data_IF_848980712071
#
_entry.id   IF_848980712071
#
_cell.length_a   1.000
_cell.length_b   1.000
_cell.length_c   1.000
_cell.angle_alpha   90.00
_cell.angle_beta   90.00
_cell.angle_gamma   90.00
#
_symmetry.space_group_name_H-M   'P 1'
#
loop_
_entity.id
_entity.type
_entity.pdbx_description
1 polymer ?
#
# COMPACT_ATOMS: atom_id res chain seq x y z
N UNK A 1 -22.98 17.52 -3.22
CA UNK A 1 -21.84 16.59 -2.04
C UNK A 1 -20.89 17.61 -2.47
N UNK A 2 -20.66 17.79 -1.29
CA UNK A 2 -18.30 18.42 -1.05
C UNK A 2 -18.46 17.15 -1.57
N UNK A 3 -17.10 17.61 -2.97
CA UNK A 3 -16.01 16.24 -3.10
C UNK A 3 -15.10 16.13 -1.98
N UNK A 4 -15.43 15.05 -1.32
CA UNK A 4 -14.18 14.42 -0.35
C UNK A 4 -13.29 14.16 -1.59
N UNK A 5 -12.38 14.46 -0.81
CA UNK A 5 -11.23 13.91 -1.98
C UNK A 5 -10.88 12.77 -1.76
N UNK A 6 -10.88 12.05 -2.59
CA UNK A 6 -10.17 10.11 -2.31
C UNK A 6 -9.47 10.08 -2.47
N UNK A 7 -8.35 11.10 -3.11
CA UNK A 7 -6.89 11.12 -3.14
C UNK A 7 -6.04 11.55 -2.10
N UNK A 8 -5.39 11.02 -1.38
CA UNK A 8 -4.17 11.54 -0.57
C UNK A 8 -2.97 10.94 -0.87
N UNK A 9 -1.69 12.19 -0.40
CA UNK A 9 -0.67 11.92 -0.51
C UNK A 9 0.03 12.36 0.58
N UNK A 10 0.80 11.55 0.57
CA UNK A 10 2.08 11.86 2.23
C UNK A 10 3.57 11.62 1.51
N UNK A 11 4.52 12.60 1.74
CA UNK A 11 5.45 11.90 2.42
C UNK A 11 6.12 11.60 3.41
N UNK A 12 6.66 10.26 4.18
CA UNK A 12 7.87 10.25 5.39
C UNK A 12 9.56 10.08 5.16
N UNK A 13 9.66 10.65 5.96
CA UNK A 13 10.88 10.26 5.94
C UNK A 13 11.71 9.65 7.49
N UNK A 14 12.34 7.77 6.62
CA UNK A 14 12.37 6.81 8.05
C UNK A 14 13.49 6.59 7.80
N UNK A 15 14.72 6.96 8.82
CA UNK A 15 16.23 6.21 8.94
C UNK A 15 16.96 6.95 7.79
N UNK A 16 16.86 8.27 7.37
CA UNK A 16 17.58 8.83 5.95
C UNK A 16 17.01 8.57 4.62
N UNK A 17 15.89 7.56 4.59
CA UNK A 17 15.23 7.69 3.33
C UNK A 17 14.21 7.85 3.39
N UNK A 18 13.67 8.40 1.92
CA UNK A 18 12.03 9.36 1.59
C UNK A 18 11.46 7.97 0.81
N UNK A 19 9.90 8.28 1.41
CA UNK A 19 9.31 7.75 0.98
C UNK A 19 7.93 8.20 0.39
N UNK A 20 6.95 8.20 -0.39
CA UNK A 20 5.71 8.90 -1.06
C UNK A 20 5.12 7.78 -0.87
N UNK A 21 4.04 8.07 0.07
CA UNK A 21 2.82 7.59 0.24
C UNK A 21 1.38 8.07 -0.88
N UNK A 22 0.96 7.52 -1.76
CA UNK A 22 -0.57 8.17 -2.36
C UNK A 22 -1.50 6.69 -2.06
N UNK A 23 -2.41 7.06 -1.71
CA UNK A 23 -3.75 6.69 -1.38
C UNK A 23 -4.55 7.04 -2.42
N UNK A 24 -5.56 6.12 -3.44
CA UNK A 24 -6.64 6.52 -4.30
C UNK A 24 -7.79 5.41 -3.57
N UNK A 25 -9.19 6.48 -2.79
CA UNK A 25 -10.21 5.63 -2.65
C UNK A 25 -10.94 5.35 -3.48
N UNK A 26 -12.12 4.22 -3.48
CA UNK A 26 -12.98 3.73 -4.40
C UNK A 26 -14.30 3.39 -3.49
N UNK A 27 -15.21 3.16 -3.21
CA UNK A 27 -16.51 2.93 -2.75
C UNK A 27 -16.20 1.38 -2.19
N UNK A 28 -15.61 0.80 -3.27
CA UNK A 28 -15.29 -0.82 -2.53
C UNK A 28 -13.79 -1.17 -2.60
N UNK A 29 -12.87 -0.05 -2.12
CA UNK A 29 -11.68 -0.49 -2.45
C UNK A 29 -10.84 0.58 -2.41
N UNK A 30 -9.23 0.41 -2.58
CA UNK A 30 -8.44 1.35 -2.90
C UNK A 30 -7.09 0.74 -3.19
N UNK A 31 -6.55 2.06 -4.35
CA UNK A 31 -5.06 2.23 -4.71
C UNK A 31 -4.20 2.56 -3.72
N UNK A 32 -3.06 2.22 -3.95
CA UNK A 32 -1.86 2.26 -3.15
C UNK A 32 -1.05 2.22 -3.51
N UNK A 33 -0.22 3.13 -3.78
CA UNK A 33 1.32 3.31 -3.80
C UNK A 33 2.40 3.70 -3.11
N UNK A 34 3.99 2.96 -2.73
CA UNK A 34 4.30 3.52 -2.22
C UNK A 34 5.74 3.32 -2.91
N UNK A 35 6.57 4.62 -3.29
CA UNK A 35 7.52 4.84 -3.74
C UNK A 35 8.86 5.12 -2.91
N UNK A 36 10.24 4.89 -3.01
CA UNK A 36 10.92 5.22 -2.32
C UNK A 36 12.28 6.28 -3.71
N UNK A 37 12.29 7.64 -3.66
CA UNK A 37 12.63 8.16 -4.52
C UNK A 37 11.77 9.02 -5.26
N UNK A 38 11.87 8.46 -6.37
CA UNK A 38 11.42 7.96 -7.53
C UNK A 38 9.94 7.53 -7.83
N UNK A 39 8.47 8.46 -8.26
CA UNK A 39 7.25 7.67 -7.80
C UNK A 39 7.17 7.03 -9.64
N UNK A 40 7.46 5.45 -9.37
CA UNK A 40 6.75 4.90 -10.38
C UNK A 40 6.22 3.88 -10.07
N UNK A 41 5.18 3.14 -10.66
CA UNK A 41 4.81 1.59 -10.70
C UNK A 41 6.14 0.81 -10.26
N UNK A 42 6.24 -0.19 -9.36
CA UNK A 42 6.82 -1.11 -8.94
C UNK A 42 6.15 -2.43 -9.17
N UNK A 43 6.72 -3.24 -7.92
CA UNK A 43 5.97 -4.69 -7.57
C UNK A 43 4.70 -4.37 -7.72
N UNK A 44 3.30 -5.40 -7.61
CA UNK A 44 2.19 -4.96 -7.85
C UNK A 44 1.51 -6.03 -7.60
N UNK A 45 -0.08 -5.75 -6.33
CA UNK A 45 -0.03 -6.91 -5.60
C UNK A 45 -1.53 -6.29 -5.37
N UNK A 46 -2.77 -7.28 -5.11
CA UNK A 46 -3.93 -7.38 -5.31
C UNK A 46 -4.57 -8.28 -4.82
N UNK A 47 -5.23 -7.85 -3.20
CA UNK A 47 -5.85 -8.63 -2.32
C UNK A 47 -7.61 -8.51 -2.85
N UNK A 48 -8.20 -8.92 -2.24
CA UNK A 48 -10.42 -9.22 -1.78
C UNK A 48 -10.05 -9.98 -0.71
N UNK A 49 -11.05 -9.18 -0.08
CA UNK A 49 -11.35 -9.28 1.28
C UNK A 49 -13.21 -9.97 1.56
N UNK A 50 -13.64 -10.91 0.57
CA UNK A 50 -15.07 -11.11 0.91
C UNK A 50 -15.36 -12.45 1.95
N UNK A 51 -14.33 -12.88 2.79
CA UNK A 51 -14.16 -14.11 3.74
C UNK A 51 -13.86 -13.81 4.76
N UNK A 52 -13.40 -14.97 5.35
CA UNK A 52 -12.73 -15.24 6.68
C UNK A 52 -11.07 -14.82 6.43
N UNK A 53 -10.57 -14.93 5.02
CA UNK A 53 -8.99 -15.20 4.80
C UNK A 53 -9.15 -14.01 3.32
N UNK A 54 -7.95 -12.89 3.21
CA UNK A 54 -7.81 -12.12 2.17
C UNK A 54 -7.40 -13.51 0.68
N UNK A 55 -8.47 -13.04 -0.11
CA UNK A 55 -7.62 -13.93 -1.67
C UNK A 55 -6.62 -13.05 -2.04
N UNK A 56 -5.39 -13.40 -2.27
CA UNK A 56 -4.00 -12.46 -2.43
C UNK A 56 -3.49 -12.55 -3.98
N UNK A 57 -2.98 -11.96 -5.37
CA UNK A 57 -2.31 -12.49 -5.89
C UNK A 57 -1.44 -11.47 -6.47
N UNK A 58 -0.39 -11.59 -6.92
CA UNK A 58 1.01 -10.92 -7.32
C UNK A 58 0.77 -10.79 -8.79
N UNK A 59 0.50 -9.10 -9.20
CA UNK A 59 0.20 -8.92 -10.91
C UNK A 59 1.48 -8.80 -11.40
N UNK A 60 2.41 -8.22 -11.14
CA UNK A 60 3.83 -7.41 -11.14
C UNK A 60 4.89 -8.36 -10.22
N UNK A 61 5.73 -9.11 -10.32
CA UNK A 61 6.39 -9.75 -9.23
C UNK A 61 7.20 -8.72 -8.52
N UNK A 62 7.55 -8.10 -7.35
CA UNK A 62 8.45 -7.64 -6.55
C UNK A 62 9.85 -8.34 -6.80
N UNK A 63 10.68 -7.36 -6.59
CA UNK A 63 12.29 -7.59 -6.83
C UNK A 63 12.98 -8.46 -5.76
N UNK A 64 12.48 -7.14 -4.70
CA UNK A 64 12.67 -8.25 -3.39
C UNK A 64 11.91 -7.41 -1.41
N UNK A 65 10.82 -7.50 -2.56
CA UNK A 65 9.61 -6.84 -1.62
C UNK A 65 8.13 -7.48 -1.61
N UNK A 66 8.45 -8.46 -2.33
CA UNK A 66 7.29 -9.37 -2.06
C UNK A 66 6.21 -9.71 -0.98
N UNK A 67 6.57 -10.28 0.07
CA UNK A 67 6.57 -10.17 1.43
C UNK A 67 5.66 -9.01 2.03
N UNK A 68 6.07 -7.87 2.01
CA UNK A 68 5.82 -7.06 2.42
C UNK A 68 4.40 -6.34 1.37
N UNK A 69 4.61 -6.31 0.25
CA UNK A 69 3.55 -6.02 -0.83
C UNK A 69 2.30 -7.30 -0.53
N UNK A 70 2.65 -8.05 -0.09
CA UNK A 70 1.67 -9.42 0.14
C UNK A 70 0.83 -9.06 1.57
N UNK A 71 1.68 -8.29 2.55
CA UNK A 71 0.78 -8.65 3.64
C UNK A 71 0.23 -7.05 3.87
N UNK A 72 0.60 -6.04 3.96
CA UNK A 72 -0.12 -4.55 2.96
C UNK A 72 -1.19 -4.18 2.45
N UNK A 73 -1.13 -5.43 1.46
CA UNK A 73 -2.43 -5.63 0.23
C UNK A 73 -3.58 -6.70 1.34
N UNK A 74 -3.16 -7.72 2.07
CA UNK A 74 -4.08 -8.45 2.75
C UNK A 74 -4.17 -7.28 3.94
N UNK A 75 -3.78 -6.31 4.39
CA UNK A 75 -3.73 -5.83 5.99
C UNK A 75 -4.96 -5.06 5.48
N UNK A 76 -4.49 -4.01 4.54
CA UNK A 76 -5.64 -2.88 3.70
C UNK A 76 -6.99 -3.82 3.19
N UNK A 77 -7.34 -5.14 2.55
CA UNK A 77 -8.33 -5.54 1.70
C UNK A 77 -9.15 -5.59 3.49
N UNK A 78 -8.51 -5.87 4.42
CA UNK A 78 -9.36 -6.70 5.80
C UNK A 78 -9.83 -5.20 6.24
N UNK A 79 -9.21 -4.19 6.03
CA UNK A 79 -10.16 -3.23 7.06
C UNK A 79 -10.89 -2.31 5.82
N UNK A 80 -11.05 -2.41 4.29
CA UNK A 80 -11.99 -1.90 3.45
C UNK A 80 -12.81 -3.11 3.43
N UNK A 81 -12.84 -4.49 3.84
CA UNK A 81 -13.66 -5.48 3.41
C UNK A 81 -14.08 -5.27 1.82
N UNK A 82 -13.16 -5.25 1.11
CA UNK A 82 -13.04 -5.26 -0.33
C UNK A 82 -11.81 -4.96 -1.00
N UNK A 83 -11.56 -4.69 -1.82
CA UNK A 83 -10.41 -4.55 -2.90
C UNK A 83 -9.88 -3.59 -2.50
N UNK A 84 -7.91 -4.22 -2.87
CA UNK A 84 -7.04 -3.30 -2.49
C UNK A 84 -6.05 -3.75 -3.31
N UNK A 85 -5.43 -2.96 -3.98
CA UNK A 85 -4.39 -2.71 -5.00
C UNK A 85 -3.01 -2.27 -4.51
N UNK A 86 -2.17 -2.64 -4.44
CA UNK A 86 -0.81 -2.19 -3.68
C UNK A 86 0.30 -2.43 -4.49
N UNK A 87 0.80 -1.06 -4.97
CA UNK A 87 2.13 -1.26 -5.38
C UNK A 87 3.50 -0.29 -4.85
N UNK A 88 4.68 -1.32 -5.30
CA UNK A 88 5.54 -0.28 -4.09
C UNK A 88 7.21 -0.54 -5.11
N UNK A 89 7.54 0.72 -5.32
CA UNK A 89 8.96 0.71 -5.73
C UNK A 89 9.42 1.15 -4.86
N UNK A 90 10.71 0.15 -4.41
CA UNK A 90 11.63 0.44 -3.34
C UNK A 90 12.73 -0.37 -3.73
N UNK A 91 13.91 0.38 -4.55
CA UNK A 91 15.45 0.09 -5.03
C UNK A 91 16.20 -0.64 -3.98
N UNK A 92 16.04 -0.12 -2.09
CA UNK A 92 16.83 -0.85 -1.62
C UNK A 92 16.17 -1.92 -0.76
N UNK A 93 16.28 -2.76 -0.05
CA UNK A 93 15.88 -3.56 0.46
C UNK A 93 15.04 -3.27 1.65
N UNK A 94 13.77 -3.65 2.00
CA UNK A 94 13.18 -3.04 3.17
C UNK A 94 13.43 -3.89 4.85
N UNK A 95 14.17 -2.81 5.68
CA UNK A 95 14.11 -3.57 7.01
C UNK A 95 12.44 -3.26 7.59
N UNK A 96 12.67 -4.42 8.53
CA UNK A 96 11.90 -5.02 9.29
C UNK A 96 10.62 -3.54 9.77
N UNK A 97 11.76 -2.71 10.21
CA UNK A 97 11.20 -1.83 11.33
C UNK A 97 10.62 -0.44 10.10
N UNK A 98 11.11 -0.37 9.26
CA UNK A 98 10.49 0.22 8.12
C UNK A 98 9.36 0.07 7.54
N UNK A 99 8.99 -1.22 7.19
CA UNK A 99 8.08 -2.12 6.97
C UNK A 99 7.08 -1.76 7.38
N UNK A 100 6.96 -2.32 8.89
CA UNK A 100 6.23 -1.90 9.64
C UNK A 100 5.71 -0.12 10.01
N UNK A 101 6.37 0.48 9.79
CA UNK A 101 5.82 2.06 9.91
C UNK A 101 5.74 2.47 8.68
N UNK A 102 5.74 2.22 7.19
CA UNK A 102 5.12 2.25 5.84
C UNK A 102 3.57 1.90 6.35
N UNK A 103 3.50 0.20 7.02
CA UNK A 103 1.78 -0.11 7.15
C UNK A 103 1.12 0.43 7.85
N UNK A 104 1.54 0.67 9.08
CA UNK A 104 0.61 1.38 10.12
C UNK A 104 0.39 2.82 9.22
N UNK A 105 1.30 3.53 8.74
CA UNK A 105 1.04 4.87 8.01
C UNK A 105 0.26 5.01 6.75
N UNK A 106 -0.13 4.26 6.23
CA UNK A 106 -0.88 3.91 4.99
C UNK A 106 -2.02 3.13 5.68
N UNK A 107 -2.31 2.77 6.52
CA UNK A 107 -3.30 2.11 7.10
C UNK A 107 -4.02 3.63 7.73
N UNK A 108 -3.22 4.25 8.69
CA UNK A 108 -3.62 5.76 9.38
C UNK A 108 -4.49 6.50 8.17
N UNK A 109 -4.11 6.69 6.40
CA UNK A 109 -4.55 7.26 5.94
C UNK A 109 -5.65 6.67 4.96
N UNK A 110 -5.88 5.21 4.79
CA UNK A 110 -7.38 4.21 4.69
C UNK A 110 -8.17 4.72 5.73
N UNK A 111 -7.96 4.65 6.69
CA UNK A 111 -9.28 4.56 8.07
C UNK A 111 -9.37 5.93 7.97
N UNK A 112 -9.46 7.05 7.54
CA UNK A 112 -9.18 8.78 7.77
C UNK A 112 -10.75 8.51 6.86
#
# INVERSE_FOLDING_TARGET
MPSESRFSKTVIDIDNRSFTIQVLLFDNGSYVSITEGQEKIGGLTASISTGTVPITTSIIPAKSESLFLKLMSEQLSSIITGINIVSAFIPKELENKTAKILIAKTREIVEK
#
